data_IF_353086245065
#
_entry.id   IF_353086245065
#
_cell.length_a   1.000
_cell.length_b   1.000
_cell.length_c   1.000
_cell.angle_alpha   90.00
_cell.angle_beta   90.00
_cell.angle_gamma   90.00
#
_symmetry.space_group_name_H-M   'P 1'
#
loop_
_entity.id
_entity.type
_entity.pdbx_description
1 polymer ?
#
# COMPACT_ATOMS: atom_id res chain seq x y z
N UNK A 1 -5.24 2.40 16.70
CA UNK A 1 -5.56 1.50 15.46
C UNK A 1 -5.69 1.93 14.61
N UNK A 2 -4.89 2.79 13.38
CA UNK A 2 -4.67 3.42 12.38
C UNK A 2 -4.42 2.42 11.13
N UNK A 3 -4.84 1.57 10.29
CA UNK A 3 -5.14 0.72 9.02
C UNK A 3 -4.59 1.37 7.94
N UNK A 4 -3.27 1.07 7.49
CA UNK A 4 -2.23 1.92 6.72
C UNK A 4 -3.62 1.26 5.49
N UNK A 5 -3.09 2.65 4.52
CA UNK A 5 -4.22 2.72 3.26
C UNK A 5 -2.69 1.84 2.33
N UNK A 6 -3.73 1.01 1.53
CA UNK A 6 -2.82 0.25 0.69
C UNK A 6 -2.60 0.75 -0.70
N UNK A 7 -1.42 0.84 -1.43
CA UNK A 7 -1.05 1.89 -2.41
C UNK A 7 -0.45 1.29 -3.65
N UNK A 8 -0.40 1.39 -4.52
CA UNK A 8 0.40 0.65 -5.68
C UNK A 8 1.45 1.75 -6.20
N UNK A 9 2.88 1.01 -5.84
CA UNK A 9 4.44 1.52 -6.20
C UNK A 9 4.74 1.98 -7.85
N UNK A 10 4.05 3.15 -8.42
CA UNK A 10 4.54 3.10 -10.03
C UNK A 10 5.49 3.81 -10.33
N UNK A 11 6.56 4.55 -9.60
CA UNK A 11 7.58 5.06 -9.96
C UNK A 11 8.65 4.93 -8.73
N UNK A 12 9.97 4.38 -8.66
CA UNK A 12 11.27 4.43 -7.92
C UNK A 12 11.76 5.74 -7.94
N UNK A 13 11.91 6.71 -7.05
CA UNK A 13 12.49 7.96 -6.94
C UNK A 13 14.02 7.94 -6.93
N UNK A 14 14.50 8.84 -6.26
CA UNK A 14 15.94 9.03 -5.91
C UNK A 14 16.03 8.83 -4.31
N UNK A 15 17.45 8.09 -3.88
CA UNK A 15 17.16 7.95 -2.26
C UNK A 15 15.72 6.42 -1.54
N UNK A 16 15.52 6.97 -0.62
CA UNK A 16 14.45 6.02 -0.14
C UNK A 16 13.19 6.50 -0.47
N UNK A 17 12.71 7.04 -1.46
CA UNK A 17 11.67 7.35 -2.24
C UNK A 17 10.46 6.50 -3.34
N UNK A 18 9.77 6.65 -3.17
CA UNK A 18 8.86 6.22 -4.09
C UNK A 18 7.55 7.14 -4.53
N UNK A 19 7.14 6.96 -5.72
CA UNK A 19 5.68 7.29 -6.02
C UNK A 19 4.70 6.25 -5.95
N UNK A 20 3.79 6.66 -4.95
CA UNK A 20 2.84 5.30 -5.41
C UNK A 20 1.11 5.85 -5.41
N UNK A 21 0.41 5.02 -5.83
CA UNK A 21 -0.79 5.25 -6.13
C UNK A 21 -1.73 4.71 -5.43
N UNK A 22 -2.54 5.79 -4.54
CA UNK A 22 -3.32 5.61 -3.75
C UNK A 22 -4.97 5.96 -4.40
N UNK A 23 -6.12 5.44 -4.54
CA UNK A 23 -7.40 5.58 -4.53
C UNK A 23 -7.17 6.52 -5.66
N UNK A 24 -6.36 6.37 -6.86
CA UNK A 24 -6.53 7.14 -7.91
C UNK A 24 -5.40 8.21 -8.19
N UNK A 25 -5.12 8.78 -6.94
CA UNK A 25 -4.06 10.01 -6.47
C UNK A 25 -2.47 9.48 -6.16
N UNK A 26 -1.97 10.04 -7.39
CA UNK A 26 -0.25 9.94 -7.20
C UNK A 26 0.63 10.50 -5.65
N UNK A 27 1.36 10.40 -5.17
CA UNK A 27 2.09 10.68 -3.72
C UNK A 27 3.20 10.20 -3.41
N UNK A 28 4.24 11.18 -3.35
CA UNK A 28 5.73 10.31 -2.85
C UNK A 28 5.71 9.91 -1.69
N UNK A 29 6.41 8.86 -1.15
CA UNK A 29 5.87 8.08 -0.25
C UNK A 29 7.35 7.84 -0.05
N UNK A 30 8.00 7.49 1.58
CA UNK A 30 9.55 6.97 1.91
C UNK A 30 9.42 5.57 2.17
N UNK A 31 10.05 4.87 1.51
CA UNK A 31 10.35 3.40 1.47
C UNK A 31 11.54 2.87 1.91
N UNK A 32 11.42 3.67 2.83
CA UNK A 32 13.07 2.92 3.46
C UNK A 32 13.00 2.19 4.59
N UNK A 33 11.96 2.16 5.17
CA UNK A 33 11.48 0.86 6.06
C UNK A 33 11.29 -0.40 5.30
N UNK A 34 11.27 -1.04 4.02
CA UNK A 34 10.92 -2.03 3.36
C UNK A 34 12.48 -2.50 3.27
N UNK A 35 12.59 -3.61 3.22
CA UNK A 35 13.97 -4.61 2.43
C UNK A 35 14.72 -3.86 0.88
N UNK A 36 15.67 -3.90 0.72
CA UNK A 36 15.83 -3.84 -0.21
C UNK A 36 15.24 -4.72 -1.40
N UNK A 37 14.46 -4.06 -3.07
CA UNK A 37 14.19 -4.27 -3.95
C UNK A 37 12.64 -5.05 -3.43
N UNK A 38 11.84 -5.05 -2.47
CA UNK A 38 10.58 -4.71 -2.03
C UNK A 38 9.86 -3.50 -2.96
N UNK A 39 10.22 -2.45 -2.81
CA UNK A 39 9.74 -1.14 -3.63
C UNK A 39 10.19 -0.94 -5.14
N UNK A 40 9.05 -2.24 -6.07
CA UNK A 40 9.36 -2.01 -7.55
C UNK A 40 8.10 -1.58 -7.50
N UNK A 41 7.83 -1.12 -9.18
CA UNK A 41 6.83 -0.82 -9.50
C UNK A 41 5.84 -1.68 -10.20
N UNK A 42 4.38 -1.67 -9.67
CA UNK A 42 3.24 -3.03 -9.87
C UNK A 42 3.25 -3.92 -8.61
N UNK A 43 4.28 -3.63 -7.20
CA UNK A 43 4.20 -3.78 -5.99
C UNK A 43 3.04 -2.61 -5.40
N UNK A 44 2.45 -3.75 -4.01
CA UNK A 44 1.25 -3.01 -3.16
C UNK A 44 1.70 -2.74 -2.19
N UNK A 45 1.93 -1.67 -1.17
CA UNK A 45 2.40 -1.46 0.03
C UNK A 45 1.43 -0.74 1.13
N UNK A 46 1.52 -0.70 2.05
CA UNK A 46 0.70 0.06 3.22
C UNK A 46 1.16 0.86 3.65
N UNK A 47 0.38 2.33 3.24
CA UNK A 47 0.99 3.55 3.57
C UNK A 47 0.46 4.09 5.01
N UNK A 48 1.44 4.55 5.53
CA UNK A 48 1.38 4.72 7.02
C UNK A 48 1.94 6.57 7.14
N UNK A 49 1.57 7.69 7.14
CA UNK A 49 1.68 8.52 7.69
C UNK A 49 2.86 9.03 6.50
N UNK A 50 2.78 8.83 5.31
CA UNK A 50 4.21 9.02 4.43
C UNK A 50 5.03 8.32 4.39
N UNK A 51 5.12 6.80 4.80
CA UNK A 51 6.01 5.86 4.61
C UNK A 51 4.95 4.55 4.32
N UNK A 52 5.77 3.58 3.65
CA UNK A 52 5.41 2.16 3.73
C UNK A 52 6.04 1.49 4.11
N UNK A 53 5.26 0.95 5.21
CA UNK A 53 5.34 0.03 6.46
C UNK A 53 5.44 -1.77 5.68
N UNK A 54 4.72 -2.17 4.71
CA UNK A 54 4.74 -3.34 4.65
C UNK A 54 4.63 -3.80 3.03
N UNK A 55 5.08 -4.73 2.31
CA UNK A 55 4.55 -5.21 0.73
C UNK A 55 3.31 -5.81 1.28
N UNK A 56 2.13 -5.76 0.28
CA UNK A 56 1.63 -6.71 0.76
C UNK A 56 0.39 -7.22 -0.88
N UNK A 57 0.12 -8.12 -0.78
CA UNK A 57 -0.21 -8.72 -1.81
C UNK A 57 -1.31 -8.15 -2.62
N UNK A 58 -1.78 -7.85 -3.72
CA UNK A 58 -2.48 -7.22 -4.85
C UNK A 58 -3.89 -7.35 -4.24
N UNK A 59 -4.20 -8.89 -4.38
CA UNK A 59 -5.17 -9.60 -3.53
C UNK A 59 -5.70 -9.34 -2.48
N UNK A 60 -4.86 -9.17 -1.45
CA UNK A 60 -5.01 -8.77 0.16
C UNK A 60 -5.34 -7.26 -0.04
N UNK A 61 -4.64 -6.70 -0.81
CA UNK A 61 -4.71 -5.45 -0.80
C UNK A 61 -5.85 -4.72 -1.46
N UNK A 62 -6.36 -5.38 -2.48
CA UNK A 62 -8.27 -5.00 -3.09
C UNK A 62 -8.94 -5.67 -1.42
N UNK A 63 -8.79 -6.55 -0.95
CA UNK A 63 -10.05 -6.69 -0.21
C UNK A 63 -9.30 -5.93 1.34
N UNK A 64 -8.55 -5.23 1.32
CA UNK A 64 -8.09 -4.35 2.39
C UNK A 64 -8.97 -2.92 2.13
N UNK A 65 -8.72 -2.76 0.62
CA UNK A 65 -9.13 -1.41 0.37
C UNK A 65 -11.02 -1.64 0.74
N UNK A 66 -11.53 -2.42 0.33
CA UNK A 66 -13.16 -2.84 0.43
C UNK A 66 -13.75 -2.41 1.97
N UNK A 67 -12.73 -2.92 2.92
CA UNK A 67 -12.33 -3.04 4.04
C UNK A 67 -12.83 -1.72 4.20
N UNK A 68 -11.90 -0.81 3.85
CA UNK A 68 -12.09 0.70 4.40
C UNK A 68 -12.86 1.73 3.82
N UNK A 69 -13.25 1.23 3.05
CA UNK A 69 -14.24 1.80 1.78
C UNK A 69 -15.71 1.77 1.94
N UNK A 70 -15.83 0.95 2.91
CA UNK A 70 -17.16 0.09 3.67
C UNK A 70 -18.21 -0.53 2.48
N UNK A 71 -17.56 -1.31 1.56
CA UNK A 71 -18.28 -2.22 0.84
C UNK A 71 -18.10 -3.89 0.98
N UNK A 72 -17.92 -4.41 1.80
CA UNK A 72 -17.63 -5.55 2.14
C UNK A 72 -19.38 -6.22 3.50
N UNK A 73 -19.96 -7.07 3.14
CA UNK A 73 -20.81 -7.37 3.65
C UNK A 73 -20.05 -8.89 5.02
N UNK A 74 -19.74 -8.67 5.96
CA UNK A 74 -19.04 -9.71 6.74
C UNK A 74 -19.60 -10.73 6.95
N UNK A 75 -18.51 -11.85 6.32
CA UNK A 75 -19.01 -13.52 6.50
C UNK A 75 -18.07 -14.01 7.35
N UNK A 76 -17.71 -14.00 8.53
CA UNK A 76 -16.01 -14.76 9.62
C UNK A 76 -16.77 -16.19 8.52
N UNK A 77 -15.06 -16.90 8.58
CA UNK A 77 -15.23 -18.60 7.87
C UNK A 77 -15.31 -18.53 9.47
N UNK A 78 -15.70 -20.02 9.87
CA UNK A 78 -15.83 -20.38 11.35
C UNK A 78 -14.25 -20.28 11.56
#
# INVERSE_FOLDING_TARGET
MCLGIPGEVVALLDGDLATVRVEGVERPINVGMLNDGEAVPGRWVLVHLGFAMSVVDRDEATASLDFVTGHADWHPAP
#
